data_IF_225285523084
#
_entry.id   IF_225285523084
#
_cell.length_a   1.000
_cell.length_b   1.000
_cell.length_c   1.000
_cell.angle_alpha   90.00
_cell.angle_beta   90.00
_cell.angle_gamma   90.00
#
_symmetry.space_group_name_H-M   'P 1'
#
loop_
_entity.id
_entity.type
_entity.pdbx_description
1 polymer ?
#
# COMPACT_ATOMS: atom_id res chain seq x y z
N UNK A 1 9.97 -12.12 6.52
CA UNK A 1 8.83 -11.61 6.69
C UNK A 1 7.65 -12.52 5.64
N UNK A 2 6.07 -12.31 6.72
CA UNK A 2 5.27 -13.01 6.28
C UNK A 2 4.20 -12.44 6.40
N UNK A 3 2.80 -12.95 5.79
CA UNK A 3 1.68 -11.65 5.66
C UNK A 3 1.52 -11.58 7.44
N UNK A 4 0.84 -10.29 7.69
CA UNK A 4 0.67 -9.80 9.44
C UNK A 4 2.05 -9.24 9.76
N UNK A 5 3.09 -8.97 9.38
CA UNK A 5 4.49 -8.58 9.85
C UNK A 5 4.39 -7.11 9.74
N UNK A 6 4.49 -6.57 10.86
CA UNK A 6 4.38 -5.36 11.12
C UNK A 6 5.79 -4.82 10.40
N UNK A 7 5.42 -4.02 9.33
CA UNK A 7 6.78 -3.34 8.35
C UNK A 7 7.19 -1.82 8.53
N UNK A 8 6.10 -1.32 9.31
CA UNK A 8 6.62 0.61 9.33
C UNK A 8 5.33 1.14 10.42
N UNK A 9 5.06 2.33 10.46
CA UNK A 9 4.19 3.33 10.53
C UNK A 9 3.57 4.16 9.79
N UNK A 10 2.43 4.28 9.94
CA UNK A 10 1.67 5.75 8.83
C UNK A 10 2.21 6.50 9.35
N UNK A 11 2.82 7.79 8.08
CA UNK A 11 3.16 8.84 8.24
C UNK A 11 2.67 9.91 7.19
N UNK A 12 3.58 11.15 7.35
CA UNK A 12 3.59 11.99 5.94
C UNK A 12 4.66 12.58 5.89
N UNK A 13 5.51 11.27 5.01
CA UNK A 13 6.98 12.13 4.41
C UNK A 13 6.65 11.93 3.00
N UNK A 14 7.52 12.73 2.49
CA UNK A 14 7.47 12.61 0.81
C UNK A 14 5.98 13.73 0.20
N UNK A 15 5.03 13.57 -0.98
CA UNK A 15 4.30 14.25 -1.31
C UNK A 15 3.15 13.55 -0.76
N UNK A 16 2.56 14.16 0.43
CA UNK A 16 1.42 13.89 1.06
C UNK A 16 1.09 15.25 1.94
N UNK A 17 -0.38 14.67 1.73
CA UNK A 17 -1.08 16.25 2.15
C UNK A 17 -1.53 16.15 3.85
N UNK A 18 -1.86 14.92 4.33
CA UNK A 18 -1.82 14.41 5.54
C UNK A 18 -0.92 13.10 6.14
N UNK A 19 -1.63 12.66 7.39
CA UNK A 19 -0.94 11.14 7.89
C UNK A 19 -2.10 10.04 6.89
N UNK A 20 -1.16 9.45 6.29
CA UNK A 20 -1.96 8.53 5.39
C UNK A 20 -0.77 7.53 4.92
N UNK A 21 -1.18 6.19 4.16
CA UNK A 21 -0.62 5.36 3.54
C UNK A 21 -1.00 4.90 2.15
N UNK A 22 -0.09 5.34 1.06
CA UNK A 22 -0.49 5.14 -0.34
C UNK A 22 -0.58 3.86 -0.13
N UNK A 23 -1.21 3.22 -1.09
CA UNK A 23 -0.69 1.24 -1.33
C UNK A 23 -1.28 1.40 -2.07
N UNK A 24 -0.13 0.92 -3.51
CA UNK A 24 -0.10 0.26 -4.80
C UNK A 24 0.70 -1.05 -4.71
N UNK A 25 -0.13 -2.25 -6.40
CA UNK A 25 0.13 -3.08 -6.63
C UNK A 25 0.74 -2.92 -7.95
N UNK A 26 2.20 -3.42 -8.11
CA UNK A 26 2.54 -3.15 -9.39
C UNK A 26 3.43 -4.54 -10.08
N UNK A 27 2.86 -4.90 -11.38
CA UNK A 27 3.60 -6.30 -11.84
C UNK A 27 4.36 -5.82 -12.96
N UNK A 28 5.08 -5.84 -13.43
CA UNK A 28 6.54 -6.07 -14.83
C UNK A 28 6.41 -4.61 -15.07
N UNK A 29 6.39 -3.34 -13.38
CA UNK A 29 6.56 -2.29 -13.85
C UNK A 29 5.32 -1.29 -13.80
N UNK A 30 4.33 -2.12 -14.19
CA UNK A 30 3.03 -1.21 -14.35
C UNK A 30 1.73 -1.14 -13.11
N UNK A 31 1.27 -0.23 -13.08
CA UNK A 31 0.31 -0.58 -11.55
C UNK A 31 -1.02 -0.92 -11.89
N UNK A 32 -1.35 -1.87 -11.09
CA UNK A 32 -2.74 -2.79 -11.35
C UNK A 32 -4.12 -2.30 -10.60
N UNK A 33 -4.82 -2.53 -10.81
CA UNK A 33 -5.50 -1.96 -9.61
C UNK A 33 -5.91 -3.23 -8.29
N UNK A 34 -5.86 -2.44 -7.33
CA UNK A 34 -5.94 -3.27 -5.83
C UNK A 34 -6.84 -3.62 -5.64
N UNK A 35 -7.75 -3.20 -5.95
CA UNK A 35 -9.24 -3.73 -5.37
C UNK A 35 -9.51 -5.07 -6.02
N UNK A 36 -8.97 -5.77 -7.04
CA UNK A 36 -8.94 -6.72 -7.25
C UNK A 36 -8.54 -7.90 -6.32
N UNK A 37 -7.30 -7.33 -5.85
CA UNK A 37 -6.72 -8.25 -4.88
C UNK A 37 -7.09 -8.75 -3.07
N UNK A 38 -8.04 -7.22 -3.05
CA UNK A 38 -8.15 -7.06 -1.71
C UNK A 38 -8.94 -8.07 -1.09
N UNK A 39 -9.24 -8.62 0.07
CA UNK A 39 -10.39 -9.77 0.41
C UNK A 39 -11.82 -8.98 0.40
N UNK A 40 -12.49 -9.60 -0.23
CA UNK A 40 -14.07 -8.71 0.15
C UNK A 40 -14.06 -8.84 1.73
N UNK A 41 -14.56 -7.51 2.29
CA UNK A 41 -15.00 -7.03 3.38
C UNK A 41 -16.57 -8.31 4.25
#
# INVERSE_FOLDING_TARGET
MRQGDVIGRAGRSGNASGVHLHFEIRRKGRALDPMLFLPAR
#
